data_IF_189100213212
#
_entry.id   IF_189100213212
#
_cell.length_a   1.000
_cell.length_b   1.000
_cell.length_c   1.000
_cell.angle_alpha   90.00
_cell.angle_beta   90.00
_cell.angle_gamma   90.00
#
_symmetry.space_group_name_H-M   'P 1'
#
loop_
_entity.id
_entity.type
_entity.pdbx_description
1 polymer ?
#
# COMPACT_ATOMS: atom_id res chain seq x y z
N UNK A 1 3.77 -24.08 -11.57
CA UNK A 1 4.85 -22.48 -12.34
C UNK A 1 4.81 -21.50 -11.38
N UNK A 2 5.90 -21.10 -11.13
CA UNK A 2 6.45 -20.15 -10.61
C UNK A 2 5.98 -18.96 -11.01
N UNK A 3 5.49 -17.76 -10.87
CA UNK A 3 5.32 -16.23 -11.31
C UNK A 3 6.29 -15.74 -10.85
N UNK A 4 7.58 -16.48 -10.61
CA UNK A 4 8.62 -15.33 -10.46
C UNK A 4 9.08 -14.37 -11.25
N UNK A 5 8.72 -14.16 -12.54
CA UNK A 5 8.91 -12.98 -13.10
C UNK A 5 8.05 -11.44 -12.42
N UNK A 6 6.72 -12.01 -11.81
CA UNK A 6 6.61 -10.75 -11.22
C UNK A 6 7.12 -10.15 -9.89
N UNK A 7 7.93 -10.67 -9.34
CA UNK A 7 8.52 -10.39 -7.90
C UNK A 7 10.38 -9.75 -8.73
N UNK A 8 9.90 -8.66 -7.82
CA UNK A 8 11.17 -7.96 -8.77
C UNK A 8 12.35 -7.84 -7.67
N UNK A 9 12.52 -8.45 -6.50
CA UNK A 9 14.00 -9.05 -5.84
C UNK A 9 14.31 -10.36 -6.43
N UNK A 10 14.13 -10.56 -7.26
CA UNK A 10 14.38 -12.21 -8.21
C UNK A 10 14.81 -11.53 -9.52
N UNK A 11 15.11 -10.34 -9.50
CA UNK A 11 15.67 -9.96 -10.87
C UNK A 11 17.53 -9.66 -10.69
N UNK A 12 18.04 -10.78 -11.67
CA UNK A 12 19.20 -11.05 -11.56
C UNK A 12 20.09 -10.04 -12.17
N UNK A 13 21.68 -9.06 -11.85
CA UNK A 13 22.27 -8.50 -12.50
C UNK A 13 22.88 -9.04 -13.53
N UNK A 14 22.68 -8.60 -14.81
CA UNK A 14 23.46 -8.74 -16.58
C UNK A 14 24.12 -7.88 -16.93
N UNK A 15 25.35 -7.78 -17.26
CA UNK A 15 26.19 -7.22 -18.15
C UNK A 15 26.47 -5.88 -17.53
N UNK A 16 26.76 -6.00 -16.19
CA UNK A 16 26.92 -5.20 -15.26
C UNK A 16 25.62 -3.85 -15.05
N UNK A 17 24.54 -4.15 -15.81
CA UNK A 17 23.04 -3.69 -15.43
C UNK A 17 22.72 -4.73 -14.17
N UNK A 18 22.36 -3.72 -13.16
CA UNK A 18 21.33 -3.88 -12.04
C UNK A 18 19.99 -3.65 -12.25
N UNK A 19 19.09 -4.40 -12.37
CA UNK A 19 17.62 -3.78 -12.86
C UNK A 19 17.38 -3.24 -11.54
N UNK A 20 16.83 -1.69 -11.60
CA UNK A 20 15.92 -0.55 -10.85
C UNK A 20 14.57 -0.69 -10.85
N UNK A 21 13.78 -1.01 -10.02
CA UNK A 21 12.47 -0.93 -10.08
C UNK A 21 11.96 0.34 -10.14
N UNK A 22 10.74 0.77 -11.13
CA UNK A 22 10.34 2.08 -10.95
C UNK A 22 8.76 2.00 -10.99
N UNK A 23 8.01 3.08 -10.74
CA UNK A 23 6.62 3.53 -10.55
C UNK A 23 6.07 3.34 -12.01
N UNK A 24 5.08 2.96 -12.59
CA UNK A 24 4.80 3.30 -13.80
C UNK A 24 4.41 4.58 -14.19
N UNK A 25 4.33 5.41 -13.10
CA UNK A 25 3.93 7.01 -13.47
C UNK A 25 4.99 7.78 -13.33
N UNK A 26 6.36 7.00 -12.86
CA UNK A 26 7.59 7.81 -12.40
C UNK A 26 7.03 8.90 -13.59
N UNK A 27 7.32 9.02 -14.40
CA UNK A 27 7.22 10.28 -15.92
C UNK A 27 6.49 11.35 -15.58
N UNK A 28 5.45 10.75 -15.16
CA UNK A 28 4.17 12.11 -14.57
C UNK A 28 4.29 12.64 -13.37
N UNK A 29 4.97 11.61 -12.03
CA UNK A 29 5.74 12.04 -10.70
C UNK A 29 6.59 13.19 -10.81
N UNK A 30 7.70 13.58 -12.08
CA UNK A 30 8.34 13.76 -12.37
C UNK A 30 8.36 14.99 -13.01
N UNK A 31 6.93 15.00 -13.74
CA UNK A 31 6.68 16.09 -14.45
C UNK A 31 5.71 17.06 -13.16
N UNK A 32 5.47 16.62 -11.99
CA UNK A 32 5.09 17.46 -10.99
C UNK A 32 5.67 18.00 -9.73
N UNK A 33 6.98 17.62 -10.38
CA UNK A 33 8.52 17.87 -9.71
C UNK A 33 8.74 17.09 -8.81
N UNK A 34 8.69 15.85 -8.41
CA UNK A 34 8.91 14.79 -7.84
C UNK A 34 10.74 14.56 -8.52
N UNK A 35 11.14 14.26 -6.67
CA UNK A 35 12.97 14.24 -6.57
C UNK A 35 12.64 12.68 -6.54
N UNK A 36 13.46 11.79 -7.27
CA UNK A 36 13.42 10.50 -7.62
C UNK A 36 15.16 9.97 -6.53
N UNK A 37 14.78 9.13 -5.73
CA UNK A 37 16.19 8.40 -5.34
C UNK A 37 15.86 7.02 -5.38
N UNK A 38 16.86 6.26 -5.39
CA UNK A 38 17.05 4.61 -5.07
C UNK A 38 17.04 4.20 -3.92
N UNK A 39 16.03 3.34 -3.14
CA UNK A 39 15.78 3.18 -1.99
C UNK A 39 15.54 1.54 -1.60
N UNK A 40 15.92 0.82 -1.25
CA UNK A 40 15.51 -0.71 -1.22
C UNK A 40 15.70 -1.36 -2.55
N UNK A 41 16.21 -0.98 -3.57
CA UNK A 41 16.02 -1.77 -5.00
C UNK A 41 14.80 -0.63 -6.07
N UNK A 42 14.15 0.23 -5.28
CA UNK A 42 13.09 0.82 -5.78
C UNK A 42 13.42 2.39 -6.21
N UNK A 43 13.07 2.73 -7.31
CA UNK A 43 13.14 4.66 -7.47
C UNK A 43 11.94 5.18 -6.96
N UNK A 44 11.73 5.79 -5.86
CA UNK A 44 10.94 6.65 -5.14
C UNK A 44 10.97 8.01 -5.15
N UNK A 45 9.75 8.66 -5.14
CA UNK A 45 9.52 9.94 -5.11
C UNK A 45 9.86 10.58 -3.37
N UNK A 46 10.55 11.38 -3.08
CA UNK A 46 11.35 11.25 -1.50
C UNK A 46 10.78 12.90 -1.32
N UNK A 47 10.89 13.43 -2.48
CA UNK A 47 9.93 15.03 -1.87
C UNK A 47 9.67 15.65 -3.51
N UNK A 48 8.77 17.03 -3.47
CA UNK A 48 8.46 17.58 -4.70
C UNK A 48 9.52 18.81 -4.77
N UNK A 49 10.35 19.17 -3.96
CA UNK A 49 11.31 20.07 -3.76
C UNK A 49 10.81 21.12 -3.10
N UNK A 50 10.13 21.12 -2.18
CA UNK A 50 9.81 21.78 -0.63
C UNK A 50 9.25 21.15 0.66
N UNK A 51 10.47 20.59 1.07
CA UNK A 51 10.23 18.93 2.43
C UNK A 51 9.33 19.62 3.62
N UNK A 52 9.26 20.97 3.83
CA UNK A 52 8.64 21.67 4.75
C UNK A 52 7.19 22.12 4.41
N UNK A 53 6.76 22.19 3.43
CA UNK A 53 5.78 22.82 2.92
C UNK A 53 4.82 21.56 2.78
N UNK A 54 5.38 20.44 2.68
CA UNK A 54 5.18 19.03 1.98
C UNK A 54 4.49 18.35 3.54
N UNK A 55 5.46 18.78 4.88
CA UNK A 55 5.68 17.89 6.11
C UNK A 55 3.96 19.00 6.40
N UNK A 56 3.99 20.09 6.31
CA UNK A 56 2.77 21.14 7.01
C UNK A 56 1.86 20.65 5.93
N UNK A 57 1.87 20.27 4.98
CA UNK A 57 0.43 19.81 4.01
C UNK A 57 0.37 18.39 4.24
N UNK A 58 0.59 17.37 4.96
CA UNK A 58 0.11 16.41 5.87
C UNK A 58 -0.11 16.27 6.91
N UNK A 59 0.65 17.38 7.54
CA UNK A 59 -0.51 17.75 9.13
C UNK A 59 -1.34 18.95 9.42
N UNK A 60 -1.30 19.47 8.04
CA UNK A 60 -2.47 20.35 8.27
C UNK A 60 -3.70 20.85 7.37
N UNK A 61 -3.42 19.91 6.35
CA UNK A 61 -4.40 20.14 4.68
C UNK A 61 -4.45 18.52 4.67
N UNK A 62 -3.49 18.28 3.52
CA UNK A 62 -3.12 16.85 2.67
C UNK A 62 -2.36 16.86 1.75
N UNK A 63 -1.50 15.42 2.04
CA UNK A 63 -0.27 14.95 1.55
C UNK A 63 -0.95 14.08 0.89
N UNK A 64 -0.52 14.14 -0.37
CA UNK A 64 -0.72 12.56 -1.25
C UNK A 64 0.34 12.12 -1.47
N UNK A 65 0.77 10.78 -1.02
CA UNK A 65 1.99 10.25 -1.94
C UNK A 65 1.94 8.97 -3.38
N UNK A 66 2.70 8.42 -3.59
CA UNK A 66 2.60 7.48 -4.74
C UNK A 66 3.92 6.67 -3.81
N UNK A 67 3.19 5.43 -3.87
CA UNK A 67 3.90 4.02 -2.80
C UNK A 67 3.63 2.95 -3.77
N UNK A 68 3.99 2.98 -4.97
CA UNK A 68 4.19 1.75 -5.67
C UNK A 68 5.38 0.79 -5.22
N UNK A 69 5.97 1.48 -4.39
CA UNK A 69 6.94 0.66 -4.10
C UNK A 69 6.80 -0.49 -2.75
N UNK A 70 6.05 -0.35 -2.73
CA UNK A 70 4.89 -1.26 -1.66
C UNK A 70 5.10 -2.54 -2.08
N UNK A 71 5.54 -3.49 -1.25
CA UNK A 71 5.38 -4.98 -1.55
C UNK A 71 3.68 -5.25 -1.09
N UNK A 72 3.23 -6.09 -2.29
CA UNK A 72 1.75 -6.72 -1.86
C UNK A 72 2.13 -8.23 -2.58
N UNK A 73 1.72 -9.03 -1.42
CA UNK A 73 1.66 -9.91 -1.32
C UNK A 73 0.29 -10.78 -1.25
N UNK A 74 0.11 -11.99 -1.94
CA UNK A 74 -1.57 -12.43 -1.99
C UNK A 74 -0.98 -13.93 -1.24
N UNK A 75 -2.24 -14.20 -0.52
CA UNK A 75 -2.55 -15.61 -0.14
C UNK A 75 -4.32 -16.04 -0.36
N UNK A 76 -4.35 -16.84 -1.36
CA UNK A 76 -5.48 -17.62 -1.24
C UNK A 76 -5.09 -18.84 -0.92
N UNK A 77 -6.12 -19.44 0.07
CA UNK A 77 -6.66 -20.94 0.36
C UNK A 77 -7.50 -21.22 0.78
N UNK A 78 -7.94 -21.82 1.53
CA UNK A 78 -8.93 -22.66 2.33
C UNK A 78 -8.94 -21.67 3.56
N UNK A 79 -10.42 -20.87 4.00
CA UNK A 79 -10.32 -20.64 5.08
C UNK A 79 -9.75 -20.61 6.32
N UNK A 80 -9.89 -21.77 7.33
CA UNK A 80 -8.84 -22.21 7.82
C UNK A 80 -7.35 -22.87 7.73
N UNK A 81 -7.06 -22.64 6.53
CA UNK A 81 -5.58 -22.53 6.31
C UNK A 81 -4.84 -21.18 5.63
N UNK A 82 -5.79 -19.89 5.42
CA UNK A 82 -5.80 -18.45 5.94
C UNK A 82 -5.50 -18.28 6.81
N UNK A 83 -6.82 -18.49 7.50
CA UNK A 83 -6.32 -18.20 9.48
C UNK A 83 -5.27 -18.99 10.03
N UNK A 84 -4.94 -20.02 9.84
CA UNK A 84 -3.21 -20.88 10.05
C UNK A 84 -2.08 -20.12 9.75
N UNK A 85 -1.87 -19.53 8.30
CA UNK A 85 -0.69 -18.86 7.67
C UNK A 85 -0.58 -17.74 8.25
N UNK A 86 -1.50 -16.92 8.72
CA UNK A 86 -1.83 -15.75 8.65
C UNK A 86 -1.51 -15.65 10.34
N UNK A 87 -2.12 -16.40 11.43
CA UNK A 87 -1.58 -16.89 12.86
C UNK A 87 -0.37 -17.02 12.91
N UNK A 88 0.32 -17.84 11.59
CA UNK A 88 1.74 -18.10 11.90
C UNK A 88 2.67 -17.19 11.36
N UNK A 89 2.55 -16.15 10.76
CA UNK A 89 3.30 -15.64 10.12
C UNK A 89 3.23 -14.33 11.18
N UNK A 90 2.07 -13.23 10.89
CA UNK A 90 1.74 -12.39 11.48
C UNK A 90 1.25 -12.46 12.89
N UNK A 91 1.12 -13.48 13.70
CA UNK A 91 0.78 -13.40 15.30
C UNK A 91 -0.38 -13.55 15.22
N UNK A 92 -1.27 -13.66 14.78
CA UNK A 92 -2.55 -13.17 14.89
C UNK A 92 -3.75 -12.83 13.71
N UNK A 93 -5.22 -13.34 14.48
CA UNK A 93 -5.95 -13.91 13.12
C UNK A 93 -6.44 -12.26 12.51
N UNK A 94 -7.03 -12.67 11.28
CA UNK A 94 -7.51 -11.40 11.19
C UNK A 94 -9.07 -11.31 10.66
N UNK A 95 -9.72 -10.42 10.35
CA UNK A 95 -11.12 -10.11 10.02
C UNK A 95 -11.92 -9.64 8.88
N UNK A 96 -12.81 -10.26 7.89
CA UNK A 96 -12.92 -9.30 6.96
C UNK A 96 -13.37 -7.84 7.29
N UNK A 97 -13.00 -6.76 6.59
CA UNK A 97 -13.73 -5.50 7.25
C UNK A 97 -12.44 -4.60 7.89
N UNK A 98 -11.03 -4.82 8.21
CA UNK A 98 -10.32 -4.73 8.68
C UNK A 98 -9.20 -5.52 8.61
N UNK A 99 -8.40 -4.16 8.28
CA UNK A 99 -6.84 -4.65 8.32
C UNK A 99 -6.35 -4.79 9.77
N UNK A 100 -5.25 -5.43 9.59
CA UNK A 100 -4.24 -6.31 10.79
C UNK A 100 -2.65 -6.08 10.69
N UNK A 101 -2.14 -5.42 11.67
CA UNK A 101 -0.79 -4.93 11.94
C UNK A 101 -0.09 -6.16 12.73
N UNK A 102 0.81 -6.89 11.78
CA UNK A 102 1.98 -7.60 12.25
C UNK A 102 3.27 -8.25 11.32
N UNK A 103 4.41 -8.58 11.63
CA UNK A 103 5.30 -8.98 11.17
C UNK A 103 5.71 -8.23 10.03
N UNK A 104 5.82 -6.74 10.40
CA UNK A 104 5.76 -5.21 9.12
C UNK A 104 5.00 -5.46 8.24
N UNK A 105 3.92 -6.04 8.11
CA UNK A 105 3.09 -5.35 7.29
C UNK A 105 1.19 -5.71 7.48
N UNK A 106 0.68 -4.93 6.91
CA UNK A 106 -0.84 -4.91 6.62
C UNK A 106 -1.77 -6.06 6.50
N UNK A 107 -1.96 -6.85 6.86
CA UNK A 107 -3.07 -7.71 6.57
C UNK A 107 -4.40 -7.86 6.29
N UNK A 108 -4.90 -7.89 5.06
CA UNK A 108 -6.25 -7.16 4.33
C UNK A 108 -6.79 -8.41 3.87
N UNK A 109 -7.93 -8.81 4.15
CA UNK A 109 -8.77 -9.61 4.41
C UNK A 109 -9.66 -9.21 3.34
N UNK A 110 -9.85 -9.55 1.83
CA UNK A 110 -10.25 -8.85 0.71
C UNK A 110 -11.60 -9.96 0.70
N UNK A 111 -11.38 -11.45 1.15
CA UNK A 111 -12.57 -12.52 1.26
C UNK A 111 -12.51 -13.62 2.10
N UNK A 112 -12.51 -14.43 2.80
CA UNK A 112 -12.70 -15.66 3.74
C UNK A 112 -11.47 -16.53 3.11
N UNK A 113 -11.36 -16.38 1.64
CA UNK A 113 -10.12 -17.42 1.24
C UNK A 113 -9.09 -16.33 1.03
N UNK A 114 -9.04 -14.87 0.78
CA UNK A 114 -8.10 -13.89 0.08
C UNK A 114 -7.90 -13.22 1.23
N UNK A 115 -5.94 -13.26 1.55
CA UNK A 115 -5.81 -12.21 2.38
C UNK A 115 -4.63 -11.42 1.47
N UNK A 116 -4.82 -9.95 1.21
CA UNK A 116 -3.14 -9.49 1.03
C UNK A 116 -2.44 -9.11 2.09
N UNK A 117 -1.39 -9.43 1.95
CA UNK A 117 -0.09 -8.66 2.80
C UNK A 117 0.74 -7.44 2.30
N UNK A 118 0.34 -5.83 2.86
CA UNK A 118 1.08 -5.31 1.92
C UNK A 118 2.34 -4.49 3.13
N UNK A 119 3.21 -4.57 3.04
CA UNK A 119 4.84 -4.43 3.66
C UNK A 119 5.94 -3.33 2.57
N UNK A 120 6.79 -2.78 3.47
CA UNK A 120 7.60 -2.11 2.80
C UNK A 120 8.82 -2.96 1.90
N UNK A 121 9.02 -2.15 1.21
CA UNK A 121 9.58 -2.73 -0.42
C UNK A 121 11.02 -3.63 0.59
N UNK A 122 11.81 -3.14 1.37
CA UNK A 122 12.87 -4.04 2.06
C UNK A 122 12.45 -5.20 2.84
N UNK A 123 11.04 -5.46 3.29
CA UNK A 123 10.54 -6.80 3.93
C UNK A 123 10.07 -7.57 2.61
N UNK A 124 9.74 -7.67 1.85
CA UNK A 124 9.23 -7.91 0.66
C UNK A 124 9.13 -9.34 0.14
N UNK A 125 10.45 -9.61 0.36
CA UNK A 125 11.17 -10.95 -0.03
C UNK A 125 10.81 -11.88 1.24
N UNK A 126 11.37 -11.41 2.26
CA UNK A 126 11.21 -12.30 3.64
C UNK A 126 10.23 -12.60 4.26
N UNK A 127 8.74 -11.77 3.74
CA UNK A 127 7.53 -11.91 4.44
C UNK A 127 6.79 -12.56 3.37
N UNK A 128 7.10 -12.79 1.73
CA UNK A 128 6.91 -13.65 0.58
C UNK A 128 7.41 -15.41 1.11
N UNK A 129 8.58 -15.18 1.60
CA UNK A 129 9.47 -16.70 1.99
C UNK A 129 8.45 -17.14 3.19
N UNK A 130 7.97 -16.30 4.14
CA UNK A 130 8.13 -16.75 5.36
C UNK A 130 6.47 -17.18 5.12
N UNK A 131 5.60 -16.76 4.20
CA UNK A 131 4.47 -17.14 3.71
C UNK A 131 4.19 -18.27 2.80
N UNK A 132 4.94 -18.11 2.08
CA UNK A 132 5.10 -19.75 1.03
C UNK A 132 5.75 -21.05 2.61
N UNK A 133 6.31 -20.53 3.12
CA UNK A 133 6.57 -21.74 4.61
C UNK A 133 5.78 -22.09 5.10
N UNK A 134 4.83 -21.64 5.50
CA UNK A 134 3.69 -21.53 6.19
C UNK A 134 2.60 -21.97 5.16
N UNK A 135 2.78 -21.84 3.98
CA UNK A 135 1.35 -22.45 3.36
C UNK A 135 2.10 -23.73 3.05
N UNK A 136 2.93 -24.07 2.74
CA UNK A 136 3.50 -25.44 2.48
C UNK A 136 3.38 -26.50 3.87
N UNK A 137 3.22 -25.58 4.90
CA UNK A 137 2.56 -26.56 6.39
C UNK A 137 1.01 -26.91 6.15
N UNK A 138 0.11 -25.91 5.85
CA UNK A 138 -0.80 -25.83 5.58
C UNK A 138 -1.78 -27.11 4.90
N UNK A 139 -2.92 -27.33 5.67
CA UNK A 139 -3.72 -28.62 4.52
C UNK A 139 -4.68 -27.75 3.30
N UNK A 140 -4.50 -28.13 2.13
CA UNK A 140 -5.75 -28.05 1.19
C UNK A 140 -4.70 -26.82 0.29
N UNK A 141 -4.94 -26.94 -0.90
CA UNK A 141 -4.35 -25.69 -2.21
C UNK A 141 -3.81 -24.40 -1.34
N UNK A 142 -2.79 -24.08 -0.94
CA UNK A 142 -2.71 -22.36 -0.68
C UNK A 142 -1.37 -22.16 -1.97
N UNK A 143 -2.28 -20.88 -2.23
CA UNK A 143 -0.92 -19.74 -2.87
C UNK A 143 -0.62 -19.04 -2.31
N UNK A 144 0.26 -18.57 -2.69
CA UNK A 144 1.25 -17.13 -2.04
C UNK A 144 1.69 -16.44 -3.45
N UNK A 145 1.21 -15.54 -3.98
CA UNK A 145 1.68 -14.74 -5.32
C UNK A 145 1.90 -13.46 -5.19
N UNK A 146 3.45 -13.09 -5.19
CA UNK A 146 3.54 -11.65 -5.32
C UNK A 146 2.63 -10.33 -6.36
N UNK A 147 2.35 -9.60 -5.75
CA UNK A 147 1.46 -8.77 -6.77
C UNK A 147 2.20 -7.54 -6.91
N UNK A 148 3.16 -7.17 -6.41
CA UNK A 148 4.05 -5.83 -5.99
C UNK A 148 4.01 -5.22 -7.73
N UNK A 149 4.30 -5.78 -8.22
CA UNK A 149 4.58 -5.48 -10.01
C UNK A 149 3.41 -5.26 -11.07
N UNK A 150 2.11 -5.45 -10.21
CA UNK A 150 0.54 -5.50 -10.63
C UNK A 150 -0.14 -4.41 -9.72
N UNK A 151 0.01 -4.45 -8.73
CA UNK A 151 -0.41 -3.51 -7.91
C UNK A 151 0.33 -2.16 -7.83
N UNK A 152 -0.36 -0.99 -7.10
CA UNK A 152 -0.15 0.34 -6.95
C UNK A 152 -1.01 1.13 -5.33
N UNK A 153 0.30 1.67 -5.08
CA UNK A 153 -0.85 2.25 -3.85
C UNK A 153 -0.68 3.55 -3.76
N UNK A 154 -1.88 4.21 -3.33
CA UNK A 154 -1.38 5.98 -2.89
C UNK A 154 -1.63 6.34 -1.80
N UNK A 155 -0.99 7.12 -0.53
CA UNK A 155 -1.51 7.48 0.82
C UNK A 155 -1.57 9.00 0.39
N UNK A 156 -2.98 8.69 0.57
CA UNK A 156 -3.75 10.14 1.36
C UNK A 156 -3.52 10.92 2.85
N UNK A 157 -2.64 11.67 3.28
CA UNK A 157 -2.36 11.77 4.93
C UNK A 157 -2.85 13.03 4.86
N UNK A 158 -3.45 13.55 6.18
CA UNK A 158 -4.08 14.95 6.67
C UNK A 158 -5.41 14.91 7.17
N UNK A 159 -6.05 15.99 7.75
CA UNK A 159 -7.04 16.30 8.21
C UNK A 159 -8.15 16.03 7.01
N UNK A 160 -8.00 16.51 5.64
CA UNK A 160 -8.50 16.56 4.59
C UNK A 160 -8.73 15.66 3.62
N UNK A 161 -7.82 14.24 4.39
CA UNK A 161 -7.74 13.15 3.43
C UNK A 161 -9.17 12.41 2.79
N UNK A 162 -10.13 12.38 3.94
CA UNK A 162 -11.30 11.88 3.88
C UNK A 162 -12.00 12.73 2.81
N UNK A 163 -12.32 14.31 2.92
CA UNK A 163 -12.83 14.65 2.18
C UNK A 163 -12.09 14.74 0.85
N UNK A 164 -11.20 14.54 0.53
CA UNK A 164 -10.46 14.47 -0.72
C UNK A 164 -11.03 12.97 -1.34
N UNK A 165 -11.18 11.81 -0.68
CA UNK A 165 -11.69 10.57 -1.43
C UNK A 165 -13.76 11.05 -1.73
N UNK A 166 -14.00 11.81 -0.93
CA UNK A 166 -15.29 12.65 -1.08
C UNK A 166 -15.84 12.80 -2.53
N UNK A 167 -14.74 13.87 -3.10
CA UNK A 167 -14.81 14.29 -4.16
C UNK A 167 -14.96 13.26 -5.46
N UNK A 168 -14.33 12.33 -5.42
CA UNK A 168 -14.11 10.97 -6.47
C UNK A 168 -14.58 9.43 -6.02
N UNK A 169 -14.94 9.40 -4.70
CA UNK A 169 -15.40 7.99 -4.48
C UNK A 169 -16.74 8.12 -3.76
N UNK A 170 -17.52 6.86 -3.59
CA UNK A 170 -18.72 6.82 -3.41
C UNK A 170 -18.73 6.19 -2.17
N UNK A 171 -17.76 5.51 -1.43
CA UNK A 171 -17.51 4.80 -0.21
C UNK A 171 -18.06 5.55 0.86
N UNK A 172 -18.17 4.96 1.80
CA UNK A 172 -18.47 5.94 3.15
C UNK A 172 -17.35 5.67 3.89
N UNK A 173 -16.20 6.52 4.12
CA UNK A 173 -15.47 6.85 5.23
C UNK A 173 -15.54 7.28 6.09
N UNK A 174 -16.45 7.56 6.53
CA UNK A 174 -16.73 7.91 7.64
C UNK A 174 -16.43 7.20 9.15
N UNK A 175 -16.07 7.74 10.09
CA UNK A 175 -15.72 6.93 10.97
C UNK A 175 -16.70 5.46 11.62
N UNK A 176 -18.26 5.64 11.68
CA UNK A 176 -18.21 5.05 12.12
C UNK A 176 -18.81 3.41 10.79
N UNK A 177 -18.50 3.84 9.52
CA UNK A 177 -18.79 2.83 8.60
C UNK A 177 -17.27 2.02 8.52
N UNK A 178 -16.21 3.35 8.47
CA UNK A 178 -14.61 2.94 8.48
C UNK A 178 -13.97 3.33 9.56
N UNK A 179 -13.77 2.59 10.93
CA UNK A 179 -13.01 3.16 12.34
C UNK A 179 -11.56 3.36 11.48
N UNK A 180 -11.03 3.43 12.34
CA UNK A 180 -8.86 3.05 12.46
C UNK A 180 -8.79 1.74 12.30
N UNK A 181 -8.19 1.24 10.55
CA UNK A 181 -7.72 -0.23 10.92
C UNK A 181 -8.70 -0.82 9.73
N UNK A 182 -10.27 0.07 9.92
CA UNK A 182 -10.57 -0.18 8.87
C UNK A 182 -10.50 -0.75 7.19
N UNK A 183 -11.16 -1.77 6.79
CA UNK A 183 -10.37 -2.33 5.26
C UNK A 183 -11.42 -2.43 4.74
N UNK A 184 -11.45 -1.91 2.81
CA UNK A 184 -12.82 -2.05 2.49
C UNK A 184 -12.37 -2.22 0.81
N UNK A 185 -12.57 -3.37 0.07
CA UNK A 185 -13.21 -3.45 -1.59
C UNK A 185 -14.03 -2.55 -1.73
N UNK A 186 -13.74 -1.87 -3.35
CA UNK A 186 -14.90 -1.30 -3.44
C UNK A 186 -14.35 -0.47 -5.25
N UNK A 187 -15.07 0.56 -5.50
CA UNK A 187 -14.91 1.11 -6.46
C UNK A 187 -14.55 2.67 -6.13
N UNK A 188 -13.58 3.18 -6.29
CA UNK A 188 -12.17 3.63 -6.19
C UNK A 188 -12.32 5.04 -7.64
N UNK A 189 -12.73 6.54 -7.75
CA UNK A 189 -12.66 7.09 -8.86
C UNK A 189 -13.15 6.19 -9.74
N UNK A 190 -14.03 5.39 -9.96
CA UNK A 190 -14.28 4.78 -11.00
C UNK A 190 -12.87 2.95 -11.29
N UNK A 191 -12.34 2.76 -10.86
CA UNK A 191 -11.40 1.89 -10.62
C UNK A 191 -11.48 1.31 -9.66
N UNK A 192 -11.91 -0.26 -9.61
CA UNK A 192 -11.11 -1.23 -8.63
C UNK A 192 -10.56 -1.53 -7.99
N UNK A 193 -10.44 -1.56 -6.46
CA UNK A 193 -9.68 -0.96 -5.40
C UNK A 193 -9.95 -1.70 -3.93
N UNK A 194 -8.81 -1.13 -3.24
CA UNK A 194 -9.03 -1.26 -1.91
C UNK A 194 -9.25 -0.13 -1.04
N UNK A 195 -9.86 0.20 -0.35
CA UNK A 195 -8.82 1.53 0.86
C UNK A 195 -8.53 0.76 2.35
N UNK A 196 -7.47 1.18 2.35
CA UNK A 196 -7.33 0.78 4.43
C UNK A 196 -7.21 1.76 5.08
N UNK A 197 -7.37 2.04 6.18
CA UNK A 197 -7.52 3.50 6.90
C UNK A 197 -6.46 3.32 8.11
N UNK A 198 -5.17 2.94 7.78
CA UNK A 198 -3.90 3.12 8.35
C UNK A 198 -4.09 3.60 10.55
N UNK A 199 -4.14 4.74 9.98
CA UNK A 199 -4.93 5.90 11.28
C UNK A 199 -5.77 7.01 11.17
N UNK A 200 -5.88 7.58 11.86
CA UNK A 200 -7.24 8.75 11.99
C UNK A 200 -7.24 9.40 10.44
N UNK A 201 -6.19 10.11 10.29
CA UNK A 201 -6.06 10.69 9.21
C UNK A 201 -5.13 10.09 7.90
N UNK A 202 -5.24 8.83 7.76
CA UNK A 202 -4.20 8.30 6.79
C UNK A 202 -4.59 7.11 6.03
N UNK A 203 -5.10 7.08 5.06
CA UNK A 203 -5.20 6.20 3.92
C UNK A 203 -4.63 5.62 2.96
N UNK A 204 -4.51 4.21 2.50
CA UNK A 204 -3.67 3.74 1.53
C UNK A 204 -4.53 3.52 0.95
N UNK A 205 -5.19 3.60 -0.66
CA UNK A 205 -5.15 2.97 -1.78
C UNK A 205 -5.10 1.99 -2.65
N UNK A 206 -5.16 1.23 -2.75
CA UNK A 206 -4.60 0.05 -3.20
C UNK A 206 -5.48 -0.55 -4.16
N UNK A 207 -4.64 -0.54 -5.71
CA UNK A 207 -5.33 -0.89 -7.27
C UNK A 207 -4.31 -1.24 -7.85
N UNK A 208 -4.71 -1.75 -9.09
CA UNK A 208 -4.09 -1.85 -10.25
C UNK A 208 -3.25 -1.03 -10.79
N UNK A 209 -1.57 -1.22 -10.77
CA UNK A 209 -0.64 -0.28 -11.15
C UNK A 209 -0.98 -0.10 -13.03
N UNK A 210 -2.00 -0.61 -13.79
CA UNK A 210 -2.56 -0.22 -14.96
C UNK A 210 -3.25 1.50 -14.51
N UNK A 211 -3.55 2.02 -13.61
CA UNK A 211 -4.61 2.90 -13.83
C UNK A 211 -4.07 3.91 -13.13
N UNK A 212 -2.92 3.47 -12.93
CA UNK A 212 -1.97 4.47 -11.63
C UNK A 212 -1.97 5.87 -11.93
N UNK A 213 -1.77 6.46 -13.24
CA UNK A 213 -1.86 7.64 -13.66
C UNK A 213 -3.21 8.58 -13.97
N UNK A 214 -4.48 7.98 -14.39
CA UNK A 214 -5.32 8.57 -14.30
C UNK A 214 -6.03 8.98 -13.06
N UNK A 215 -5.62 7.82 -11.55
CA UNK A 215 -6.02 7.88 -10.38
C UNK A 215 -4.68 9.20 -10.35
N UNK A 216 -4.16 9.19 -10.52
CA UNK A 216 -2.81 10.63 -10.07
C UNK A 216 -3.20 11.72 -10.08
N UNK A 217 -3.35 12.01 -11.48
CA UNK A 217 -4.16 13.20 -12.10
C UNK A 217 -5.34 13.83 -11.27
N UNK A 218 -6.46 12.83 -11.26
CA UNK A 218 -7.45 12.57 -10.44
C UNK A 218 -7.78 13.39 -8.75
N UNK A 219 -6.74 12.75 -8.20
CA UNK A 219 -6.40 12.49 -7.10
C UNK A 219 -6.00 14.00 -6.49
N UNK A 220 -4.64 14.24 -7.20
CA UNK A 220 -3.93 15.49 -7.20
C UNK A 220 -4.70 16.60 -7.38
N UNK A 221 -5.31 16.65 -8.23
CA UNK A 221 -6.45 17.99 -8.60
C UNK A 221 -7.86 17.45 -7.62
N UNK A 222 -8.21 16.78 -7.00
CA UNK A 222 -9.26 16.39 -5.95
C UNK A 222 -8.22 17.10 -4.55
N UNK A 223 -7.29 16.64 -4.39
CA UNK A 223 -6.40 17.43 -3.61
C UNK A 223 -6.81 18.98 -3.27
N UNK A 224 -5.55 19.45 -4.71
CA UNK A 224 -5.55 21.10 -4.92
C UNK A 224 -6.72 22.04 -4.39
N UNK A 225 -7.81 21.41 -4.56
CA UNK A 225 -9.16 22.24 -4.19
C UNK A 225 -9.81 21.67 -2.79
N UNK A 226 -8.58 21.16 -2.20
CA UNK A 226 -8.89 21.32 -0.70
C UNK A 226 -7.29 21.54 -0.02
N UNK A 227 -6.26 22.49 -0.71
CA UNK A 227 -5.12 23.04 -0.46
C UNK A 227 -3.97 21.89 0.03
N UNK A 228 -4.70 20.65 -0.48
CA UNK A 228 -3.15 19.10 -0.50
C UNK A 228 -2.23 19.61 -1.57
N UNK A 229 -1.79 18.50 -1.71
CA UNK A 229 -0.61 18.46 -2.50
C UNK A 229 0.34 17.29 -2.87
N UNK A 230 1.05 17.10 -3.96
CA UNK A 230 1.90 15.97 -4.21
C UNK A 230 2.76 16.26 -2.69
N UNK A 231 3.36 15.03 -2.20
CA UNK A 231 4.18 14.78 -1.38
C UNK A 231 4.91 13.56 -1.44
N UNK A 232 6.51 13.35 -1.07
CA UNK A 232 7.06 12.61 -1.59
C UNK A 232 7.28 11.57 0.14
N UNK A 233 7.86 10.53 0.14
CA UNK A 233 7.76 9.56 1.24
C UNK A 233 8.15 10.37 2.40
N UNK A 234 9.49 10.75 2.54
CA UNK A 234 10.16 11.37 3.33
C UNK A 234 9.10 12.62 4.17
N UNK A 235 7.78 13.29 3.72
CA UNK A 235 6.99 13.72 4.66
C UNK A 235 5.93 12.96 5.02
N UNK A 236 5.70 11.54 4.48
CA UNK A 236 5.03 10.63 5.24
C UNK A 236 5.25 10.47 6.90
N UNK A 237 6.69 9.77 6.98
CA UNK A 237 7.30 9.52 8.23
C UNK A 237 6.99 8.03 7.30
N UNK A 238 6.32 7.16 8.68
CA UNK A 238 6.77 5.49 8.07
C UNK A 238 5.76 5.42 6.72
N UNK A 239 6.75 4.62 5.86
CA UNK A 239 5.87 3.71 4.34
C UNK A 239 4.86 3.05 4.77
N UNK A 240 5.46 1.80 5.57
CA UNK A 240 4.11 1.11 6.17
C UNK A 240 2.95 1.59 6.70
N UNK A 241 3.07 2.69 7.25
CA UNK A 241 2.10 3.43 8.03
C UNK A 241 1.72 2.38 9.45
N UNK A 242 2.68 1.84 9.83
CA UNK A 242 2.57 1.08 11.31
C UNK A 242 1.35 1.83 12.14
N UNK A 243 1.01 1.14 12.70
CA UNK A 243 0.14 1.95 14.06
C UNK A 243 1.29 2.29 15.20
N UNK A 244 1.12 3.34 15.34
CA UNK A 244 1.52 4.05 16.36
C UNK A 244 1.52 3.06 17.82
N UNK A 245 2.73 2.58 18.25
CA UNK A 245 2.41 1.66 19.53
C UNK A 245 1.32 2.64 20.66
N UNK A 246 0.35 1.73 21.19
CA UNK A 246 -0.21 2.25 22.25
C UNK A 246 0.41 2.46 23.29
N UNK A 247 0.54 3.52 23.96
CA UNK A 247 1.48 3.54 24.94
C UNK A 247 -0.12 2.90 26.16
N UNK A 248 0.24 2.17 26.70
CA UNK A 248 -0.47 1.34 26.96
C UNK A 248 -1.33 1.84 28.48
N UNK A 249 -2.58 1.83 28.86
CA UNK A 249 -3.37 2.34 30.00
C UNK A 249 -3.11 1.31 30.74
#
# INVERSE_FOLDING_TARGET
MSLAFLSPDLAEPAGGFTPVVQSNIEAALVADGARIEERDGWRIAVDYGDPAAESKAVAETLGVAELSCLGVIELIAPPASVEQVVTQVAGQQVRLGEGSWGADAWWCPVRPDRVLAVTGPANTRDLREQMEQAAAAAPGLCTVTDLTSSMTAFCSAGPRARDCFARYCALDLRDREMPVRGFMPGSVGRVPGMILRQSQDRYLHIFGAASAEYMWEMVIDAAEGLGGRPVGIDALGSLSGAPEATANA
#
